data_IF_300530289984
#
_entry.id   IF_300530289984
#
_cell.length_a   1.000
_cell.length_b   1.000
_cell.length_c   1.000
_cell.angle_alpha   90.00
_cell.angle_beta   90.00
_cell.angle_gamma   90.00
#
_symmetry.space_group_name_H-M   'P 1'
#
loop_
_entity.id
_entity.type
_entity.pdbx_description
1 polymer ?
#
# COMPACT_ATOMS: atom_id res chain seq x y z
N UNK A 1 -0.15 2.93 -13.73
CA UNK A 1 0.28 2.13 -15.24
C UNK A 1 1.05 0.95 -14.91
N UNK A 2 2.40 1.70 -14.77
CA UNK A 2 3.30 0.65 -14.58
C UNK A 2 3.64 -0.29 -14.00
N UNK A 3 3.00 -0.68 -12.89
CA UNK A 3 3.06 -1.14 -11.48
C UNK A 3 1.11 -2.15 -12.10
N UNK A 4 0.35 -2.07 -12.63
CA UNK A 4 -0.95 -2.57 -12.79
C UNK A 4 -0.70 -3.93 -13.78
N UNK A 5 -0.33 -2.65 -15.08
CA UNK A 5 -0.17 -3.93 -16.65
C UNK A 5 0.37 -4.90 -16.20
N UNK A 6 2.12 -5.06 -15.55
CA UNK A 6 2.97 -6.33 -15.17
C UNK A 6 2.27 -6.95 -14.41
N UNK A 7 1.41 -6.53 -13.33
CA UNK A 7 0.81 -7.29 -12.00
C UNK A 7 -0.02 -8.03 -12.64
N UNK A 8 -0.91 -7.59 -13.76
CA UNK A 8 -2.30 -8.11 -14.52
C UNK A 8 -1.37 -9.24 -15.13
N UNK A 9 -0.26 -8.95 -15.88
CA UNK A 9 0.38 -9.74 -16.79
C UNK A 9 1.14 -11.36 -16.34
N UNK A 10 1.36 -11.09 -15.05
CA UNK A 10 1.47 -12.24 -13.91
C UNK A 10 3.09 -12.13 -13.70
N UNK A 11 3.13 -11.11 -13.68
CA UNK A 11 4.78 -10.76 -13.24
C UNK A 11 4.85 -11.08 -11.77
N UNK A 12 6.25 -12.07 -11.42
CA UNK A 12 6.30 -12.19 -9.96
C UNK A 12 6.92 -11.06 -9.03
N UNK A 13 7.52 -10.24 -9.51
CA UNK A 13 8.31 -8.94 -8.84
C UNK A 13 7.76 -7.95 -9.64
N UNK A 14 7.01 -7.05 -8.85
CA UNK A 14 7.30 -5.51 -9.20
C UNK A 14 8.15 -4.70 -8.33
N UNK A 15 8.91 -3.66 -8.80
CA UNK A 15 9.58 -2.98 -8.17
C UNK A 15 9.70 -1.55 -8.24
N UNK A 16 10.68 -0.55 -7.26
CA UNK A 16 10.46 0.80 -7.69
C UNK A 16 9.06 1.54 -6.75
N UNK A 17 8.65 0.94 -6.06
CA UNK A 17 7.77 2.11 -4.64
C UNK A 17 8.69 2.88 -3.98
N UNK A 18 8.42 4.29 -4.29
CA UNK A 18 8.89 5.59 -3.65
C UNK A 18 10.14 5.80 -5.06
N UNK A 19 10.47 5.10 -5.98
CA UNK A 19 11.01 5.94 -6.86
C UNK A 19 10.80 6.98 -7.73
N UNK A 20 11.53 8.05 -7.67
CA UNK A 20 11.06 9.09 -8.73
C UNK A 20 12.60 9.14 -9.79
N UNK A 21 12.03 10.10 -10.84
CA UNK A 21 13.30 10.61 -11.90
C UNK A 21 14.14 8.99 -11.98
N UNK A 22 12.90 8.34 -12.76
CA UNK A 22 14.21 6.82 -13.64
C UNK A 22 15.04 5.86 -12.53
N UNK A 23 14.54 5.87 -10.94
CA UNK A 23 15.29 5.98 -9.43
C UNK A 23 16.71 6.51 -9.64
N UNK A 24 16.62 7.80 -9.56
CA UNK A 24 17.75 8.81 -9.45
C UNK A 24 17.36 9.44 -7.72
N UNK A 25 15.42 9.49 -7.93
CA UNK A 25 15.48 10.28 -6.70
C UNK A 25 14.68 9.27 -5.59
N UNK A 26 14.26 8.89 -4.13
CA UNK A 26 13.38 8.41 -3.78
C UNK A 26 12.65 8.94 -2.80
N UNK A 27 11.56 8.93 -2.31
CA UNK A 27 10.43 9.72 -1.69
C UNK A 27 9.70 8.94 -1.19
N UNK A 28 9.75 9.17 0.23
CA UNK A 28 9.25 8.53 1.73
C UNK A 28 7.36 9.06 1.34
N UNK A 29 7.18 10.03 0.61
CA UNK A 29 5.69 9.96 0.83
C UNK A 29 5.23 9.30 -0.44
N UNK A 30 5.86 9.33 -2.02
CA UNK A 30 5.65 8.44 -2.51
C UNK A 30 5.70 6.97 -2.93
N UNK A 31 6.55 6.42 -1.72
CA UNK A 31 6.45 5.00 -1.10
C UNK A 31 4.87 4.65 0.01
N UNK A 32 4.13 5.91 0.32
CA UNK A 32 3.28 5.77 0.94
C UNK A 32 2.14 5.99 0.31
N UNK A 33 2.35 6.84 -0.84
CA UNK A 33 0.93 6.57 -2.02
C UNK A 33 1.07 5.52 -2.95
N UNK A 34 2.42 4.99 -3.30
CA UNK A 34 2.22 3.84 -4.10
C UNK A 34 1.85 2.46 -3.31
N UNK A 35 1.96 2.45 -1.97
CA UNK A 35 1.67 1.42 -0.75
C UNK A 35 -0.32 1.38 -1.25
N UNK A 36 -0.96 2.15 -1.67
CA UNK A 36 -2.31 2.75 -1.65
C UNK A 36 -2.56 1.67 -3.24
N UNK A 37 -1.74 2.48 -4.09
CA UNK A 37 -1.94 2.22 -5.44
C UNK A 37 -1.66 0.36 -5.93
N UNK A 38 -0.60 -0.15 -4.75
CA UNK A 38 -0.45 -1.56 -4.57
C UNK A 38 -1.59 -2.36 -4.33
N UNK A 39 -2.33 -1.82 -2.97
CA UNK A 39 -3.40 -2.47 -2.44
C UNK A 39 -4.50 -2.13 -3.62
N UNK A 40 -5.12 -1.17 -4.21
CA UNK A 40 -5.66 -1.35 -5.37
C UNK A 40 -5.21 -2.13 -6.45
N UNK A 41 -4.01 -2.58 -6.89
CA UNK A 41 -3.26 -3.20 -7.88
C UNK A 41 -4.06 -4.80 -7.14
N UNK A 42 -3.46 -5.27 -5.96
CA UNK A 42 -3.87 -6.21 -5.52
C UNK A 42 -5.40 -6.66 -5.35
N UNK A 43 -6.30 -5.65 -4.85
CA UNK A 43 -7.42 -5.59 -5.73
C UNK A 43 -8.00 -5.85 -6.57
N UNK A 44 -7.69 -5.19 -7.54
CA UNK A 44 -8.11 -5.68 -8.98
C UNK A 44 -7.60 -6.85 -9.51
N UNK A 45 -6.39 -7.24 -9.12
CA UNK A 45 -6.07 -8.79 -9.31
C UNK A 45 -6.81 -9.97 -8.93
N UNK A 46 -7.63 -9.78 -8.03
CA UNK A 46 -8.52 -10.27 -7.38
C UNK A 46 -9.55 -11.27 -8.55
N UNK A 47 -9.82 -9.86 -9.23
CA UNK A 47 -10.82 -10.56 -10.33
C UNK A 47 -12.07 -9.93 -9.85
N UNK A 48 -13.25 -10.48 -10.48
CA UNK A 48 -14.31 -10.60 -9.76
C UNK A 48 -14.88 -12.23 -9.79
N UNK A 49 -14.93 -12.59 -8.46
CA UNK A 49 -15.46 -13.98 -8.47
C UNK A 49 -16.89 -14.20 -8.67
N UNK A 50 -16.79 -15.35 -9.10
CA UNK A 50 -18.38 -15.31 -10.11
C UNK A 50 -18.86 -16.52 -8.96
N UNK A 51 -20.14 -16.61 -7.91
CA UNK A 51 -20.82 -17.15 -7.39
C UNK A 51 -22.10 -17.04 -6.98
N UNK A 52 -23.19 -17.62 -6.33
CA UNK A 52 -24.57 -17.19 -5.74
C UNK A 52 -24.40 -16.13 -5.64
N UNK A 53 -23.82 -15.71 -4.52
CA UNK A 53 -23.40 -14.57 -3.37
C UNK A 53 -22.85 -13.73 -4.28
N UNK A 54 -22.09 -13.77 -4.93
CA UNK A 54 -21.34 -12.57 -5.67
C UNK A 54 -22.44 -11.88 -7.01
N UNK A 55 -23.02 -12.61 -7.60
CA UNK A 55 -24.20 -12.34 -8.65
C UNK A 55 -25.27 -11.55 -7.68
N UNK A 56 -25.33 -12.10 -6.31
CA UNK A 56 -26.25 -11.08 -6.26
C UNK A 56 -27.69 -11.17 -6.56
N UNK A 57 -27.95 -11.96 -7.17
CA UNK A 57 -29.67 -12.32 -8.03
C UNK A 57 -30.75 -12.17 -6.99
N UNK A 58 -30.46 -12.57 -5.51
CA UNK A 58 -31.97 -13.19 -5.12
C UNK A 58 -32.00 -11.10 -4.72
N UNK A 59 -31.05 -10.52 -4.03
CA UNK A 59 -31.05 -9.06 -3.76
C UNK A 59 -31.79 -8.16 -4.64
N UNK A 60 -31.20 -8.55 -5.94
CA UNK A 60 -31.58 -7.57 -7.23
C UNK A 60 -33.10 -7.70 -7.15
N UNK A 61 -33.61 -9.25 -6.79
CA UNK A 61 -35.30 -9.53 -7.21
C UNK A 61 -35.80 -8.55 -6.08
N UNK A 62 -35.53 -8.64 -4.90
CA UNK A 62 -36.22 -8.62 -3.83
C UNK A 62 -36.49 -6.99 -3.60
N UNK A 63 -34.81 -6.05 -4.02
CA UNK A 63 -35.20 -4.56 -3.72
C UNK A 63 -36.12 -4.23 -5.00
N UNK A 64 -35.92 -4.94 -6.61
CA UNK A 64 -36.94 -4.51 -7.55
C UNK A 64 -36.25 -2.49 -8.01
N UNK A 65 -36.91 -2.68 -9.21
CA UNK A 65 -36.87 -1.38 -9.95
C UNK A 65 -36.83 -0.37 -9.05
N UNK A 66 -36.33 0.84 -9.28
CA UNK A 66 -36.40 1.96 -8.87
C UNK A 66 -36.25 2.34 -7.16
N UNK A 67 -35.52 1.56 -6.28
CA UNK A 67 -34.75 1.07 -5.06
C UNK A 67 -33.60 1.23 -5.01
N UNK A 68 -32.75 1.58 -3.44
CA UNK A 68 -31.57 1.47 -3.34
C UNK A 68 -30.79 0.11 -2.83
N UNK A 69 -29.77 -0.41 -2.78
CA UNK A 69 -29.25 -1.63 -2.39
C UNK A 69 -27.98 -0.88 -0.92
N UNK A 70 -28.26 0.15 -0.15
CA UNK A 70 -27.77 0.94 0.67
C UNK A 70 -27.73 0.30 1.83
N UNK A 71 -28.86 -0.32 2.38
CA UNK A 71 -29.59 -0.55 4.01
C UNK A 71 -30.12 -2.34 3.32
N UNK A 72 -29.72 -2.73 2.16
CA UNK A 72 -29.80 -4.49 2.67
C UNK A 72 -28.26 -5.12 2.71
N UNK A 73 -28.79 -5.94 3.75
CA UNK A 73 -27.86 -7.11 4.35
C UNK A 73 -26.97 -7.49 3.71
N UNK A 74 -27.14 -7.99 2.77
CA UNK A 74 -25.60 -8.07 1.84
C UNK A 74 -24.69 -6.73 1.48
N UNK A 75 -25.31 -6.24 1.27
CA UNK A 75 -24.60 -4.53 0.52
C UNK A 75 -23.47 -4.48 2.42
N UNK A 76 -24.39 -4.39 3.63
CA UNK A 76 -23.54 -4.70 4.46
C UNK A 76 -22.56 -5.38 4.78
N UNK A 77 -22.74 -6.81 4.45
CA UNK A 77 -21.68 -8.21 4.18
C UNK A 77 -20.77 -7.74 3.70
N UNK A 78 -20.86 -7.29 2.23
CA UNK A 78 -19.62 -6.99 1.56
C UNK A 78 -19.15 -5.77 1.57
N UNK A 79 -19.78 -4.74 2.09
CA UNK A 79 -19.13 -3.20 2.45
C UNK A 79 -17.78 -3.13 2.50
N UNK A 80 -17.24 -3.75 3.47
CA UNK A 80 -15.59 -4.16 3.64
C UNK A 80 -14.60 -4.65 2.25
N UNK A 81 -15.48 -5.06 1.07
CA UNK A 81 -14.60 -5.15 0.12
C UNK A 81 -14.10 -4.14 -0.91
N UNK A 82 -14.85 -2.88 -0.74
CA UNK A 82 -14.37 -1.84 -1.95
C UNK A 82 -13.23 -1.68 -1.07
N UNK A 83 -12.35 -1.02 -1.90
CA UNK A 83 -10.79 -0.50 -1.77
C UNK A 83 -11.41 0.51 -0.73
N UNK A 84 -10.23 0.54 0.26
CA UNK A 84 -10.40 1.92 1.13
C UNK A 84 -8.99 2.65 1.39
N UNK A 85 -8.51 3.29 0.33
CA UNK A 85 -7.39 3.84 0.38
C UNK A 85 -7.11 4.68 1.68
N UNK A 86 -5.71 5.12 1.91
CA UNK A 86 -5.01 5.54 2.97
C UNK A 86 -5.49 7.28 2.46
N UNK A 87 -4.24 7.40 1.53
CA UNK A 87 -4.04 8.84 0.87
C UNK A 87 -4.84 9.53 0.39
N UNK A 88 -5.77 8.41 -0.99
CA UNK A 88 -6.99 9.06 -1.53
C UNK A 88 -8.07 9.80 -1.08
N UNK A 89 -8.55 11.13 -1.00
CA UNK A 89 -9.61 11.47 -0.32
C UNK A 89 -10.59 11.10 -1.00
N UNK A 90 -11.52 10.64 -0.31
CA UNK A 90 -13.18 10.29 -1.21
C UNK A 90 -14.18 11.31 -0.67
N UNK A 91 -13.91 12.15 0.25
CA UNK A 91 -15.20 13.28 0.87
C UNK A 91 -15.75 13.76 0.04
N UNK A 92 -16.62 14.70 0.32
CA UNK A 92 -17.57 14.98 -0.81
C UNK A 92 -16.83 16.51 -0.61
N UNK A 93 -16.80 17.86 -1.69
CA UNK A 93 -15.69 18.63 -1.71
C UNK A 93 -15.82 19.97 -0.71
N UNK A 94 -17.00 20.07 -0.20
CA UNK A 94 -17.21 20.82 0.92
C UNK A 94 -16.41 20.39 2.38
N UNK A 95 -16.88 18.84 2.07
CA UNK A 95 -16.24 18.23 3.56
C UNK A 95 -14.60 18.29 3.62
N UNK A 96 -13.95 17.90 2.42
CA UNK A 96 -12.36 18.21 1.86
C UNK A 96 -12.28 19.26 2.25
N UNK A 97 -12.72 20.72 1.66
CA UNK A 97 -12.36 22.04 2.18
C UNK A 97 -12.67 22.36 3.62
N UNK A 98 -13.26 21.91 4.11
CA UNK A 98 -13.56 22.61 5.71
C UNK A 98 -12.40 21.26 6.69
N UNK A 99 -11.94 20.30 5.78
CA UNK A 99 -10.78 19.53 6.57
C UNK A 99 -9.67 19.97 6.25
N UNK A 100 -9.30 21.31 5.67
CA UNK A 100 -7.87 22.09 5.36
C UNK A 100 -7.71 21.69 3.96
N UNK A 101 -8.08 20.65 2.92
CA UNK A 101 -7.61 20.76 1.63
C UNK A 101 -6.36 19.75 1.15
N UNK A 102 -6.05 19.12 2.36
CA UNK A 102 -4.58 18.47 2.00
C UNK A 102 -4.79 17.71 0.47
N UNK A 103 -3.65 18.26 -0.05
CA UNK A 103 -3.21 17.44 -1.40
C UNK A 103 -3.03 16.06 -0.94
N UNK A 104 -2.92 15.04 -1.97
CA UNK A 104 -2.43 13.68 -1.53
C UNK A 104 -0.86 13.06 -1.07
N UNK A 105 -0.36 14.17 -1.44
CA UNK A 105 1.65 14.04 -1.41
C UNK A 105 1.54 14.73 0.33
N UNK A 106 0.46 15.99 0.98
CA UNK A 106 0.36 16.49 2.43
C UNK A 106 0.31 15.29 3.16
N UNK A 107 -0.92 14.55 3.20
CA UNK A 107 -1.74 14.15 3.78
C UNK A 107 -0.38 12.29 3.70
N UNK A 108 0.03 12.22 2.33
CA UNK A 108 0.80 11.28 2.37
C UNK A 108 2.36 11.59 3.40
N UNK A 109 2.54 13.10 3.74
CA UNK A 109 3.82 13.46 3.90
C UNK A 109 3.48 13.14 5.99
N UNK A 110 2.19 13.27 6.32
CA UNK A 110 1.71 13.61 7.93
C UNK A 110 1.79 12.27 8.15
N UNK A 111 1.61 11.00 7.13
CA UNK A 111 1.64 9.16 7.36
C UNK A 111 2.92 9.39 8.07
N UNK A 112 3.98 9.61 6.80
CA UNK A 112 5.53 9.51 6.50
C UNK A 112 6.04 10.21 8.37
N UNK A 113 5.34 11.41 8.37
CA UNK A 113 6.45 11.74 10.01
C UNK A 113 5.77 10.94 11.33
N UNK A 114 4.43 10.54 10.71
CA UNK A 114 3.91 9.75 12.12
C UNK A 114 4.45 8.24 12.23
N UNK A 115 4.82 7.52 10.97
CA UNK A 115 5.30 6.28 11.25
C UNK A 115 7.17 6.46 11.60
N UNK A 116 7.65 7.71 10.79
CA UNK A 116 8.90 8.04 11.28
C UNK A 116 9.04 7.50 12.61
N UNK A 117 7.78 8.67 13.70
CA UNK A 117 8.29 8.99 14.98
C UNK A 117 8.02 7.55 15.85
N UNK A 118 6.55 6.71 15.36
CA UNK A 118 5.77 5.93 16.25
C UNK A 118 6.72 4.75 16.26
N UNK A 119 6.39 4.27 14.74
CA UNK A 119 7.02 3.02 14.30
C UNK A 119 7.97 1.85 15.03
N UNK A 120 7.73 0.98 15.82
CA UNK A 120 8.49 0.02 16.56
C UNK A 120 8.80 -1.00 15.53
N UNK A 121 9.90 -1.29 15.38
CA UNK A 121 11.06 -2.31 14.61
C UNK A 121 10.81 -3.88 15.30
N UNK A 122 10.28 -4.70 14.72
CA UNK A 122 10.57 -6.16 15.44
C UNK A 122 11.82 -6.29 16.15
N UNK A 123 12.08 -7.08 16.86
CA UNK A 123 13.58 -6.81 17.63
C UNK A 123 14.03 -8.35 17.01
N UNK A 124 15.32 -8.06 16.44
CA UNK A 124 16.02 -9.11 16.25
C UNK A 124 16.50 -9.81 17.23
N UNK A 125 16.78 -11.47 17.41
CA UNK A 125 17.38 -12.50 18.29
C UNK A 125 18.91 -11.88 18.37
N UNK A 126 19.26 -11.08 19.58
CA UNK A 126 20.77 -10.64 19.90
C UNK A 126 22.17 -11.70 19.59
N UNK A 127 21.89 -12.76 19.53
CA UNK A 127 22.90 -13.74 19.03
C UNK A 127 23.06 -13.52 17.45
N UNK A 128 22.00 -13.94 16.46
CA UNK A 128 21.94 -13.27 15.10
C UNK A 128 22.30 -11.65 14.95
N UNK A 129 21.79 -11.04 15.71
CA UNK A 129 22.22 -9.51 15.45
C UNK A 129 23.96 -9.49 15.60
N UNK A 130 24.29 -9.87 17.36
CA UNK A 130 25.77 -9.89 16.64
C UNK A 130 26.52 -10.88 15.78
N UNK A 131 25.96 -12.01 15.30
CA UNK A 131 26.44 -12.39 14.24
C UNK A 131 26.16 -11.39 13.03
N UNK A 132 25.12 -10.94 12.93
CA UNK A 132 25.14 -10.10 11.53
C UNK A 132 26.37 -8.71 11.62
N UNK A 133 26.52 -8.61 12.70
CA UNK A 133 27.50 -7.56 13.00
C UNK A 133 29.33 -8.06 13.03
N UNK A 134 29.18 -8.99 13.52
CA UNK A 134 30.49 -9.67 13.25
C UNK A 134 31.38 -9.92 11.43
N UNK A 135 30.03 -10.17 10.56
CA UNK A 135 30.27 -10.67 9.53
C UNK A 135 30.50 -9.12 8.79
N UNK A 136 29.75 -8.44 9.25
CA UNK A 136 29.85 -6.89 8.70
C UNK A 136 31.35 -6.33 8.76
N UNK A 137 31.52 -6.30 10.43
CA UNK A 137 33.23 -6.13 10.92
C UNK A 137 34.69 -7.00 9.72
N UNK A 138 34.00 -8.30 9.57
CA UNK A 138 35.10 -8.98 9.27
C UNK A 138 35.12 -8.81 7.65
N UNK A 139 33.97 -7.88 6.76
CA UNK A 139 34.32 -7.62 5.57
C UNK A 139 34.73 -6.53 5.22
N UNK A 140 34.52 -5.77 6.52
CA UNK A 140 34.98 -4.10 6.42
C UNK A 140 36.43 -4.42 6.33
N UNK A 141 37.00 -5.06 7.45
CA UNK A 141 38.31 -5.29 7.78
C UNK A 141 39.33 -6.09 6.74
N UNK A 142 38.22 -6.58 6.01
CA UNK A 142 38.89 -7.49 4.81
C UNK A 142 38.87 -6.25 3.63
N UNK A 143 38.52 -5.37 3.49
CA UNK A 143 38.20 -4.24 2.71
C UNK A 143 39.08 -3.32 2.67
N UNK A 144 39.64 -2.75 4.04
CA UNK A 144 40.52 -2.03 4.62
C UNK A 144 41.58 -2.36 4.23
N UNK A 145 42.03 -3.53 4.60
CA UNK A 145 43.32 -4.65 4.09
C UNK A 145 43.34 -4.68 2.65
N UNK A 146 42.62 -4.86 1.87
CA UNK A 146 42.72 -4.78 0.35
C UNK A 146 43.36 -3.49 -0.49
N UNK A 147 42.82 -2.55 0.15
CA UNK A 147 42.91 -1.04 -0.42
C UNK A 147 44.00 -0.64 0.80
N UNK A 148 44.77 -0.96 1.40
CA UNK A 148 46.03 -0.28 2.49
C UNK A 148 45.54 0.70 2.45
N UNK A 149 44.25 0.53 3.71
CA UNK A 149 43.75 1.80 4.72
C UNK A 149 44.17 0.71 5.61
N UNK A 150 44.70 0.05 6.57
CA UNK A 150 44.32 -0.55 7.77
C UNK A 150 44.13 -1.52 8.22
#
# INVERSE_FOLDING_TARGET
MTSLLPAMAGVNLIYGSGMLELGQTFSMEQVVIDNDIIAMNYKAMEGSPVTDDTLAVEAIKEIGVGNDFLAHSTTMEHFEEASNPTVFDRTMLGEWIANGSKSCVEKAHDIVVDIMANHVVLPIPEDRLKAMEDIVAQADAAFRKRKGME
#
